data_IF_826992314353
#
_entry.id   IF_826992314353
#
_cell.length_a   1.000
_cell.length_b   1.000
_cell.length_c   1.000
_cell.angle_alpha   90.00
_cell.angle_beta   90.00
_cell.angle_gamma   90.00
#
_symmetry.space_group_name_H-M   'P 1'
#
loop_
_entity.id
_entity.type
_entity.pdbx_description
1 polymer ?
#
# COMPACT_ATOMS: atom_id res chain seq x y z
N UNK A 1 34.00 4.82 13.73
CA UNK A 1 32.84 4.57 12.47
C UNK A 1 33.56 4.34 10.82
N UNK A 2 33.15 3.63 10.30
CA UNK A 2 33.83 3.34 9.09
C UNK A 2 33.83 4.16 8.21
N UNK A 3 34.80 4.21 7.13
CA UNK A 3 34.79 4.89 6.21
C UNK A 3 33.75 4.45 4.50
N UNK A 4 33.49 3.82 4.80
CA UNK A 4 32.93 2.96 3.46
C UNK A 4 32.22 3.90 3.15
N UNK A 5 31.29 4.18 4.30
CA UNK A 5 29.50 4.74 3.93
C UNK A 5 30.03 6.47 2.94
N UNK A 6 31.03 6.34 3.16
CA UNK A 6 31.32 7.75 1.31
C UNK A 6 31.27 7.36 0.04
N UNK A 7 31.28 6.21 0.17
CA UNK A 7 31.63 5.74 -1.34
C UNK A 7 30.32 5.20 -2.07
N UNK A 8 29.11 5.06 -1.14
CA UNK A 8 28.35 4.55 -2.03
C UNK A 8 27.47 5.97 -3.39
N UNK A 9 28.08 5.25 -5.18
CA UNK A 9 27.58 5.98 -5.74
C UNK A 9 26.00 6.08 -6.32
N UNK A 10 25.17 7.31 -6.58
CA UNK A 10 23.93 7.74 -6.32
C UNK A 10 24.10 8.07 -7.59
N UNK A 11 23.27 7.99 -8.83
CA UNK A 11 23.57 8.37 -10.01
C UNK A 11 22.98 10.04 -10.53
N UNK A 12 22.21 10.68 -9.59
CA UNK A 12 21.53 11.93 -10.42
C UNK A 12 21.69 12.34 -8.67
N UNK A 13 22.45 12.11 -7.47
CA UNK A 13 22.60 12.73 -6.69
C UNK A 13 22.62 14.50 -6.50
N UNK A 14 23.93 15.03 -7.58
CA UNK A 14 24.68 16.35 -7.79
C UNK A 14 23.11 17.34 -8.09
N UNK A 15 22.20 16.56 -8.83
CA UNK A 15 20.88 17.17 -9.03
C UNK A 15 19.88 17.20 -8.23
N UNK A 16 19.66 16.39 -6.94
CA UNK A 16 19.26 17.18 -6.05
C UNK A 16 19.97 17.45 -4.93
N UNK A 17 21.56 17.69 -4.52
CA UNK A 17 22.23 18.74 -3.99
C UNK A 17 22.15 20.23 -4.74
N UNK A 18 21.87 20.38 -5.81
CA UNK A 18 22.15 21.73 -6.54
C UNK A 18 20.24 22.01 -6.17
N UNK A 19 19.35 21.50 -6.46
CA UNK A 19 17.99 22.01 -5.99
C UNK A 19 17.76 21.97 -4.51
N UNK A 20 18.76 21.65 -3.64
CA UNK A 20 18.56 21.96 -2.09
C UNK A 20 19.97 21.65 -1.81
N UNK A 21 21.00 23.11 -2.05
CA UNK A 21 22.04 22.84 -1.13
C UNK A 21 22.20 22.40 0.45
N UNK A 22 21.35 22.55 0.91
CA UNK A 22 21.37 22.36 2.98
C UNK A 22 21.76 20.71 2.55
N UNK A 23 21.19 20.14 1.82
CA UNK A 23 21.22 18.27 1.81
C UNK A 23 22.47 18.20 1.67
N UNK A 24 23.44 19.03 1.57
CA UNK A 24 25.08 18.17 1.46
C UNK A 24 25.46 18.67 2.92
N UNK A 25 24.86 18.96 3.97
CA UNK A 25 25.00 18.53 5.77
C UNK A 25 24.21 17.13 5.44
N UNK A 26 23.80 16.14 4.82
CA UNK A 26 23.34 15.18 4.82
C UNK A 26 23.54 14.20 3.75
N UNK A 27 24.51 14.46 3.24
CA UNK A 27 24.82 13.54 1.67
C UNK A 27 25.35 12.16 2.58
N UNK A 28 26.05 11.96 3.29
CA UNK A 28 26.26 11.08 3.71
C UNK A 28 25.34 9.73 4.39
N UNK A 29 24.13 10.23 5.12
CA UNK A 29 23.25 9.63 5.21
C UNK A 29 22.05 9.42 4.02
N UNK A 30 21.80 10.15 2.94
CA UNK A 30 21.67 9.91 1.40
C UNK A 30 21.93 8.86 1.34
N UNK A 31 23.54 8.87 0.92
CA UNK A 31 23.88 8.18 0.53
C UNK A 31 24.14 6.06 0.80
N UNK A 32 24.18 6.74 2.38
CA UNK A 32 24.42 5.23 3.24
C UNK A 32 22.66 4.53 2.93
N UNK A 33 21.20 5.43 3.08
CA UNK A 33 19.78 4.75 3.02
C UNK A 33 20.13 4.51 1.33
N UNK A 34 20.58 5.00 0.40
CA UNK A 34 20.65 4.33 -1.38
C UNK A 34 21.39 3.34 -1.08
N UNK A 35 22.34 2.74 -0.36
CA UNK A 35 23.76 1.68 0.06
C UNK A 35 22.78 0.50 0.54
N UNK A 36 21.41 0.66 1.00
CA UNK A 36 20.66 -0.13 1.42
C UNK A 36 19.74 -0.71 0.58
N UNK A 37 18.74 0.40 -0.44
CA UNK A 37 18.28 0.07 -1.25
C UNK A 37 18.85 -0.49 -2.21
N UNK A 38 20.20 -0.59 -2.66
CA UNK A 38 21.17 -0.93 -3.75
C UNK A 38 21.40 -2.56 -2.82
N UNK A 39 21.60 -2.73 -1.96
CA UNK A 39 21.65 -4.12 -1.28
C UNK A 39 20.34 -4.83 -1.36
N UNK A 40 18.91 -4.45 -0.84
CA UNK A 40 18.27 -5.59 -1.21
C UNK A 40 17.91 -5.56 -2.76
N UNK A 41 17.70 -4.47 -3.96
CA UNK A 41 17.81 -4.65 -5.16
C UNK A 41 18.59 -5.80 -5.57
N UNK A 42 19.58 -5.74 -5.10
CA UNK A 42 20.45 -6.90 -5.44
C UNK A 42 20.23 -8.40 -5.14
N UNK A 43 19.88 -8.08 -3.93
CA UNK A 43 19.75 -9.20 -3.42
C UNK A 43 18.29 -10.09 -3.89
N UNK A 44 17.24 -9.02 -4.04
CA UNK A 44 15.87 -9.96 -5.22
C UNK A 44 16.34 -10.60 -6.56
N UNK A 45 17.38 -9.42 -7.13
CA UNK A 45 17.48 -9.60 -8.98
C UNK A 45 18.69 -10.77 -8.24
N UNK A 46 19.64 -11.27 -7.69
CA UNK A 46 20.42 -12.11 -7.41
C UNK A 46 19.71 -13.77 -6.91
N UNK A 47 18.51 -13.57 -6.34
CA UNK A 47 17.78 -15.17 -5.53
C UNK A 47 16.33 -14.82 -5.91
N UNK A 48 15.77 -14.15 -6.40
CA UNK A 48 13.94 -14.25 -7.11
C UNK A 48 14.01 -14.05 -8.52
N UNK A 49 15.45 -13.14 -8.78
CA UNK A 49 15.41 -13.46 -10.20
C UNK A 49 14.60 -12.12 -10.69
N UNK A 50 14.80 -11.33 -10.17
CA UNK A 50 14.34 -9.16 -10.24
C UNK A 50 13.20 -9.02 -9.87
N UNK A 51 12.89 -8.14 -9.09
CA UNK A 51 11.84 -7.23 -8.63
C UNK A 51 10.46 -7.64 -9.76
N UNK A 52 10.09 -7.80 -10.69
CA UNK A 52 9.35 -7.90 -11.36
C UNK A 52 8.60 -9.07 -10.72
N UNK A 53 9.35 -10.50 -10.91
CA UNK A 53 9.01 -11.66 -10.34
C UNK A 53 9.18 -11.75 -9.04
N UNK A 54 9.41 -11.40 -8.22
CA UNK A 54 9.42 -10.92 -6.48
C UNK A 54 7.82 -10.54 -6.48
N UNK A 55 7.63 -9.55 -7.10
CA UNK A 55 6.04 -8.92 -6.81
C UNK A 55 5.07 -9.73 -7.30
N UNK A 56 5.40 -10.89 -8.01
CA UNK A 56 4.21 -11.90 -7.93
C UNK A 56 3.90 -12.91 -7.30
N UNK A 57 4.37 -12.94 -5.92
CA UNK A 57 4.32 -13.90 -4.71
C UNK A 57 2.77 -14.30 -4.88
N UNK A 58 1.99 -13.75 -5.31
CA UNK A 58 0.30 -14.09 -4.96
C UNK A 58 0.01 -14.05 -6.08
N UNK A 59 0.58 -14.64 -6.81
CA UNK A 59 0.20 -15.98 -8.02
C UNK A 59 0.81 -17.53 -7.50
N UNK A 60 1.43 -17.41 -6.57
CA UNK A 60 1.63 -18.80 -5.80
C UNK A 60 1.47 -18.94 -4.22
N UNK A 61 1.49 -18.13 -3.71
CA UNK A 61 0.75 -17.81 -2.14
C UNK A 61 -0.30 -17.48 -2.38
N UNK A 62 -0.78 -18.17 -0.91
CA UNK A 62 -2.88 -18.09 -0.93
C UNK A 62 -3.31 -19.41 -1.62
N UNK A 63 -4.61 -19.69 -2.53
CA UNK A 63 -5.17 -20.31 -2.57
C UNK A 63 -5.54 -20.25 -4.01
N UNK A 64 -4.86 -21.17 -4.62
CA UNK A 64 -5.15 -21.09 -6.04
C UNK A 64 -6.06 -22.66 -6.59
N UNK A 65 -6.54 -22.38 -7.67
CA UNK A 65 -7.19 -23.64 -8.42
C UNK A 65 -6.18 -24.15 -9.70
N UNK A 66 -6.05 -25.31 -9.90
CA UNK A 66 -4.57 -26.03 -10.82
C UNK A 66 -5.81 -26.48 -11.48
N UNK A 67 -5.24 -26.61 -13.18
CA UNK A 67 -5.56 -26.55 -14.28
C UNK A 67 -6.34 -27.75 -14.95
N UNK A 68 -6.33 -28.67 -13.86
CA UNK A 68 -6.92 -30.01 -13.40
C UNK A 68 -8.02 -30.16 -12.23
N UNK A 69 -8.41 -28.76 -12.17
CA UNK A 69 -9.21 -28.41 -11.19
C UNK A 69 -8.88 -29.19 -9.47
N UNK A 70 -7.60 -29.42 -9.56
CA UNK A 70 -7.09 -29.72 -8.01
C UNK A 70 -6.75 -27.86 -7.52
N UNK A 71 -6.52 -27.86 -6.64
CA UNK A 71 -6.78 -26.85 -5.39
C UNK A 71 -4.88 -27.27 -4.78
N UNK A 72 -4.42 -25.82 -5.44
CA UNK A 72 -2.69 -25.51 -4.58
C UNK A 72 -2.70 -24.57 -3.81
N UNK A 73 -2.26 -24.76 -2.35
CA UNK A 73 -2.20 -23.55 -1.47
C UNK A 73 -0.81 -23.86 -0.90
N UNK A 74 -0.25 -21.87 -1.33
CA UNK A 74 0.97 -22.14 -0.36
C UNK A 74 0.81 -21.52 0.99
N UNK A 75 1.48 -20.78 2.09
CA UNK A 75 1.41 -20.32 3.21
C UNK A 75 2.97 -20.09 3.51
N UNK A 76 3.50 -18.71 4.20
CA UNK A 76 4.41 -18.50 5.09
C UNK A 76 4.13 -18.74 6.72
N UNK A 77 4.61 -19.64 7.56
CA UNK A 77 3.82 -19.83 8.69
C UNK A 77 5.78 -20.57 9.28
N UNK A 78 6.52 -19.42 10.05
CA UNK A 78 7.46 -20.48 10.05
C UNK A 78 7.61 -20.98 11.58
N UNK A 79 6.55 -20.50 12.34
CA UNK A 79 6.46 -20.55 13.93
C UNK A 79 5.35 -21.37 14.03
N UNK A 80 4.79 -22.30 12.87
CA UNK A 80 3.98 -23.12 13.23
C UNK A 80 4.49 -24.93 13.51
N UNK A 81 3.97 -25.40 14.48
CA UNK A 81 4.58 -26.90 14.32
C UNK A 81 3.68 -27.49 13.57
N UNK A 82 2.33 -27.10 12.66
CA UNK A 82 1.88 -27.68 11.95
C UNK A 82 0.67 -26.66 11.08
N UNK A 83 0.47 -26.80 9.76
CA UNK A 83 -0.82 -25.98 9.12
C UNK A 83 -1.50 -26.98 8.41
N UNK A 84 -3.01 -26.57 8.78
CA UNK A 84 -4.21 -27.46 8.08
C UNK A 84 -4.70 -26.81 7.28
N UNK A 85 -5.47 -27.03 6.06
CA UNK A 85 -6.92 -27.02 5.49
C UNK A 85 -8.37 -27.34 6.49
N UNK A 86 -9.20 -26.28 6.13
CA UNK A 86 -10.64 -26.45 6.80
C UNK A 86 -11.51 -25.59 6.13
N UNK A 87 -12.67 -25.93 6.04
CA UNK A 87 -13.59 -25.39 5.57
C UNK A 87 -15.29 -26.01 5.77
N UNK A 88 -16.13 -25.73 5.01
CA UNK A 88 -17.52 -26.91 5.06
C UNK A 88 -17.50 -28.13 4.67
N UNK A 89 -16.21 -28.38 3.55
CA UNK A 89 -16.52 -29.85 3.79
C UNK A 89 -15.36 -30.55 4.36
N UNK A 90 -14.63 -29.73 5.63
CA UNK A 90 -13.93 -30.59 6.23
C UNK A 90 -14.72 -31.73 7.33
N UNK A 91 -14.95 -32.80 7.87
CA UNK A 91 -15.31 -33.30 8.55
C UNK A 91 -14.23 -32.95 10.19
N UNK A 92 -12.73 -32.85 10.10
CA UNK A 92 -12.24 -32.67 11.20
C UNK A 92 -10.57 -31.32 11.15
N UNK A 93 -10.53 -30.79 11.78
CA UNK A 93 -9.65 -29.44 11.55
C UNK A 93 -8.31 -30.07 10.85
N UNK A 94 -7.74 -31.49 10.78
CA UNK A 94 -6.29 -31.09 10.63
C UNK A 94 -6.12 -32.63 9.27
N UNK A 95 -7.79 -32.73 8.76
CA UNK A 95 -8.14 -33.59 7.40
C UNK A 95 -7.39 -33.39 6.11
N UNK A 96 -6.97 -31.74 5.90
CA UNK A 96 -5.66 -31.79 5.47
C UNK A 96 -4.73 -30.63 5.36
N UNK A 97 -3.48 -31.73 5.77
CA UNK A 97 -2.45 -31.43 6.24
C UNK A 97 -1.46 -30.75 5.21
N UNK A 98 -1.03 -29.83 5.53
CA UNK A 98 0.25 -28.93 4.30
C UNK A 98 1.62 -29.85 4.71
N UNK A 99 2.08 -29.96 4.14
CA UNK A 99 3.75 -30.37 3.78
C UNK A 99 4.67 -29.00 4.19
N UNK A 100 5.49 -29.31 5.48
CA UNK A 100 6.21 -28.00 5.16
C UNK A 100 7.68 -28.16 4.38
N UNK A 101 7.76 -26.74 4.22
CA UNK A 101 8.82 -26.69 2.86
C UNK A 101 10.08 -25.37 3.75
N UNK A 102 11.14 -25.20 3.13
CA UNK A 102 12.65 -24.45 3.64
C UNK A 102 11.56 -23.29 3.55
N UNK A 103 12.53 -22.35 4.65
CA UNK A 103 12.12 -20.83 5.00
C UNK A 103 10.98 -20.47 5.79
N UNK A 104 10.48 -21.71 6.35
CA UNK A 104 8.89 -21.63 6.94
C UNK A 104 7.89 -21.82 6.11
N UNK A 105 8.09 -21.80 4.84
CA UNK A 105 7.28 -22.10 3.79
C UNK A 105 6.01 -23.22 4.16
N UNK A 106 5.17 -22.95 3.81
CA UNK A 106 4.20 -24.36 3.27
C UNK A 106 3.23 -24.63 2.38
N UNK A 107 2.91 -25.90 2.03
CA UNK A 107 2.41 -26.14 0.61
C UNK A 107 1.19 -27.63 0.95
N UNK A 108 0.15 -27.30 0.40
CA UNK A 108 -0.61 -28.39 -0.09
C UNK A 108 -1.13 -28.55 -1.40
N UNK A 109 -1.34 -29.53 -1.58
CA UNK A 109 -1.76 -29.79 -3.00
C UNK A 109 -3.05 -30.84 -2.86
N UNK A 110 -4.09 -30.55 -3.47
CA UNK A 110 -5.11 -31.44 -3.51
C UNK A 110 -5.97 -32.07 -4.52
N UNK A 111 -5.60 -33.15 -5.12
CA UNK A 111 -6.15 -33.50 -6.66
C UNK A 111 -7.94 -32.84 -6.90
N UNK A 112 -8.37 -32.94 -7.50
CA UNK A 112 -10.01 -32.69 -7.99
C UNK A 112 -10.48 -33.96 -7.52
N UNK A 113 -12.12 -33.76 -7.18
CA UNK A 113 -12.63 -34.92 -6.88
C UNK A 113 -12.71 -35.73 -8.43
N UNK A 114 -13.26 -36.94 -7.75
CA UNK A 114 -13.56 -38.58 -8.65
C UNK A 114 -14.34 -37.75 -9.89
N UNK A 115 -15.68 -36.76 -9.72
CA UNK A 115 -16.25 -36.41 -10.85
C UNK A 115 -15.02 -35.11 -12.00
N UNK A 116 -14.19 -35.00 -11.64
CA UNK A 116 -13.46 -33.97 -12.32
C UNK A 116 -14.27 -32.69 -11.43
N UNK A 117 -14.52 -32.04 -10.60
CA UNK A 117 -15.21 -30.96 -9.95
C UNK A 117 -14.12 -30.63 -8.83
N UNK A 118 -14.19 -29.15 -8.23
CA UNK A 118 -12.73 -28.77 -7.74
C UNK A 118 -13.54 -28.98 -6.51
N UNK A 119 -12.44 -30.00 -5.32
CA UNK A 119 -12.63 -30.35 -3.46
C UNK A 119 -12.98 -29.24 -2.70
N UNK A 120 -12.60 -28.01 -3.50
CA UNK A 120 -12.88 -26.80 -2.46
C UNK A 120 -14.12 -26.05 -2.88
N UNK A 121 -15.51 -26.04 -2.15
CA UNK A 121 -16.38 -24.81 -2.44
C UNK A 121 -15.93 -23.83 -1.59
N UNK A 122 -17.04 -22.66 -1.89
CA UNK A 122 -16.44 -21.05 -1.23
C UNK A 122 -16.10 -21.69 0.82
N UNK A 123 -16.14 -20.35 1.22
CA UNK A 123 -15.95 -20.75 2.55
C UNK A 123 -14.71 -21.60 3.26
N UNK A 124 -13.23 -21.71 2.53
CA UNK A 124 -12.26 -22.24 3.08
C UNK A 124 -11.81 -21.29 4.25
N UNK A 125 -10.87 -21.97 5.42
CA UNK A 125 -10.04 -21.06 6.38
C UNK A 125 -9.07 -21.80 7.00
N UNK A 126 -7.49 -21.29 7.32
CA UNK A 126 -6.47 -21.95 7.80
C UNK A 126 -6.96 -22.65 8.83
N UNK A 127 -6.15 -23.62 9.66
CA UNK A 127 -6.00 -24.47 10.53
C UNK A 127 -4.28 -23.94 11.24
N UNK A 128 -3.60 -23.35 11.96
CA UNK A 128 -2.32 -23.32 12.23
C UNK A 128 -2.58 -24.06 13.82
N UNK A 129 -1.83 -25.08 13.83
CA UNK A 129 -1.31 -25.39 15.21
C UNK A 129 0.13 -24.85 15.93
N UNK A 130 -0.28 -24.67 17.27
CA UNK A 130 0.30 -23.72 17.43
C UNK A 130 1.90 -24.57 18.58
N UNK A 131 2.76 -23.91 19.09
CA UNK A 131 4.03 -24.62 19.82
C UNK A 131 3.43 -25.41 21.28
N UNK A 132 2.21 -24.58 21.68
CA UNK A 132 1.42 -25.52 22.75
C UNK A 132 0.49 -26.50 21.93
N UNK A 133 0.18 -26.94 21.01
CA UNK A 133 -0.29 -28.07 20.31
C UNK A 133 -1.78 -27.67 20.09
N UNK A 134 -2.26 -26.51 20.27
CA UNK A 134 -3.64 -25.67 20.22
C UNK A 134 -3.92 -25.88 18.49
N UNK A 135 -5.02 -25.99 17.85
CA UNK A 135 -5.61 -25.75 16.61
C UNK A 135 -5.90 -24.44 16.66
N UNK A 136 -5.63 -23.48 16.22
CA UNK A 136 -6.22 -21.65 15.96
C UNK A 136 -6.47 -21.89 14.77
N UNK A 137 -7.97 -21.38 14.22
CA UNK A 137 -7.83 -20.67 13.20
C UNK A 137 -7.28 -19.87 13.07
N UNK A 138 -7.13 -19.55 11.22
CA UNK A 138 -6.67 -17.79 10.82
C UNK A 138 -7.16 -17.58 9.14
N UNK A 139 -7.20 -16.66 8.70
CA UNK A 139 -7.50 -16.47 7.82
C UNK A 139 -6.34 -16.25 6.88
N UNK A 140 -6.06 -16.54 5.68
CA UNK A 140 -5.06 -16.87 4.63
C UNK A 140 -4.61 -14.95 4.40
N UNK A 141 -3.24 -14.79 4.51
CA UNK A 141 -2.71 -13.23 4.52
C UNK A 141 -2.95 -12.70 3.04
N UNK A 142 -3.05 -14.04 2.14
CA UNK A 142 -2.76 -13.80 0.79
C UNK A 142 -4.99 -14.22 0.09
N UNK A 143 -5.75 -13.88 0.95
CA UNK A 143 -6.81 -13.71 1.27
C UNK A 143 -7.87 -12.86 -0.11
N UNK A 144 -7.82 -13.33 -0.90
CA UNK A 144 -8.54 -11.99 -1.98
C UNK A 144 -10.05 -11.65 -1.97
N UNK A 145 -10.63 -11.98 -0.90
CA UNK A 145 -11.87 -11.59 -0.17
C UNK A 145 -12.26 -12.19 0.90
N UNK A 146 -12.74 -11.15 2.02
CA UNK A 146 -13.29 -11.85 3.02
C UNK A 146 -14.72 -11.46 3.38
N UNK A 147 -15.45 -12.10 4.02
CA UNK A 147 -16.70 -11.63 4.31
C UNK A 147 -17.32 -11.88 6.18
N UNK A 148 -17.95 -10.47 6.68
CA UNK A 148 -18.39 -11.31 8.26
C UNK A 148 -19.85 -11.16 7.54
N UNK A 149 -20.38 -12.48 8.14
CA UNK A 149 -22.07 -12.61 8.09
C UNK A 149 -22.31 -11.63 9.73
N UNK A 150 -24.00 -11.40 9.51
CA UNK A 150 -24.60 -10.45 10.01
C UNK A 150 -24.47 -10.82 11.43
N UNK A 151 -24.50 -12.22 11.22
CA UNK A 151 -24.82 -12.62 12.95
C UNK A 151 -23.60 -13.08 13.54
N UNK A 152 -22.22 -12.99 13.43
CA UNK A 152 -21.30 -12.93 13.94
C UNK A 152 -20.21 -11.58 13.97
N UNK A 153 -19.12 -11.46 15.15
CA UNK A 153 -18.06 -10.21 14.82
C UNK A 153 -16.95 -10.77 14.24
N UNK A 154 -16.67 -12.25 13.57
CA UNK A 154 -15.93 -12.75 13.43
C UNK A 154 -15.88 -12.58 11.66
N UNK A 155 -14.88 -12.00 10.83
CA UNK A 155 -14.71 -12.57 9.93
C UNK A 155 -14.54 -13.59 9.21
N UNK A 156 -14.52 -14.15 7.93
CA UNK A 156 -14.54 -15.52 7.41
C UNK A 156 -13.81 -15.36 6.14
N UNK A 157 -13.26 -15.86 5.67
CA UNK A 157 -12.27 -16.59 4.31
C UNK A 157 -13.38 -16.97 3.13
N UNK A 158 -13.53 -15.91 2.32
CA UNK A 158 -14.39 -16.53 0.80
C UNK A 158 -12.92 -17.31 0.03
N UNK A 159 -13.33 -18.56 -0.95
CA UNK A 159 -12.19 -18.64 -1.91
C UNK A 159 -12.83 -18.47 -3.30
N UNK A 160 -12.40 -16.70 -3.65
CA UNK A 160 -13.37 -16.48 -4.63
C UNK A 160 -12.63 -16.80 -5.85
N UNK A 161 -13.13 -17.89 -6.66
CA UNK A 161 -12.90 -18.68 -8.22
C UNK A 161 -14.35 -18.54 -8.39
N UNK A 162 -14.62 -17.19 -8.82
CA UNK A 162 -15.69 -17.34 -10.21
C UNK A 162 -15.79 -17.94 -11.47
N UNK A 163 -16.60 -17.96 -12.02
CA UNK A 163 -16.66 -18.77 -13.14
C UNK A 163 -15.89 -17.20 -14.08
N UNK A 164 -15.30 -17.96 -15.30
CA UNK A 164 -14.78 -17.37 -16.40
C UNK A 164 -15.51 -16.03 -17.43
N UNK A 165 -17.14 -16.37 -17.54
CA UNK A 165 -18.38 -15.88 -18.15
C UNK A 165 -18.75 -14.61 -16.98
N UNK A 166 -17.83 -14.68 -15.51
CA UNK A 166 -18.32 -13.75 -14.58
C UNK A 166 -17.15 -12.70 -14.15
N UNK A 167 -16.14 -13.38 -15.10
CA UNK A 167 -14.91 -12.14 -14.45
C UNK A 167 -14.90 -11.17 -15.11
N UNK A 168 -14.86 -9.89 -14.75
CA UNK A 168 -15.19 -8.33 -15.38
C UNK A 168 -13.41 -7.91 -16.30
N UNK A 169 -13.66 -8.35 -17.76
CA UNK A 169 -13.02 -8.19 -18.77
C UNK A 169 -13.22 -6.29 -18.62
N UNK A 170 -11.93 -6.07 -18.06
CA UNK A 170 -11.44 -3.99 -18.69
C UNK A 170 -11.65 -4.04 -20.17
N UNK A 171 -12.45 -2.86 -20.55
CA UNK A 171 -13.38 -2.48 -21.78
C UNK A 171 -12.32 -0.88 -22.11
N UNK A 172 -11.47 -0.96 -21.23
CA UNK A 172 -10.95 0.85 -21.58
C UNK A 172 -9.23 0.57 -20.89
N UNK A 173 -8.41 1.36 -21.62
CA UNK A 173 -7.34 0.96 -21.49
C UNK A 173 -7.30 2.56 -19.78
N UNK A 174 -5.91 2.23 -19.10
CA UNK A 174 -5.23 4.02 -18.71
C UNK A 174 -5.32 4.91 -19.25
N UNK A 175 -6.19 5.82 -18.73
CA UNK A 175 -5.81 7.13 -19.14
C UNK A 175 -4.25 7.65 -19.21
N UNK A 176 -4.13 8.31 -19.80
CA UNK A 176 -2.33 9.38 -19.97
C UNK A 176 -2.06 10.27 -18.89
N UNK A 177 -0.99 10.01 -18.40
CA UNK A 177 -0.49 10.94 -16.71
C UNK A 177 -1.08 12.38 -16.80
N UNK A 178 -2.18 12.78 -16.24
CA UNK A 178 -2.54 14.24 -16.49
C UNK A 178 -1.54 15.27 -15.82
N UNK A 179 -1.11 15.77 -16.94
CA UNK A 179 0.18 17.52 -16.67
C UNK A 179 -0.29 17.95 -15.08
N UNK A 180 -1.22 18.02 -14.28
CA UNK A 180 -1.53 18.37 -12.76
C UNK A 180 -2.98 17.56 -12.39
N UNK A 181 -2.84 16.91 -11.18
CA UNK A 181 -3.58 16.83 -10.83
C UNK A 181 -4.79 17.63 -9.95
N UNK A 182 -6.03 16.63 -10.27
CA UNK A 182 -7.19 17.12 -9.38
C UNK A 182 -7.91 16.05 -8.96
N UNK A 183 -7.49 15.74 -7.52
CA UNK A 183 -8.12 14.47 -6.98
C UNK A 183 -9.65 15.12 -6.27
N UNK A 184 -10.47 14.18 -6.70
CA UNK A 184 -11.81 13.92 -5.62
C UNK A 184 -11.77 12.35 -4.54
N UNK A 185 -11.31 13.04 -3.36
CA UNK A 185 -11.08 12.14 -2.43
C UNK A 185 -12.14 11.36 -1.97
N UNK A 186 -12.58 9.83 -1.88
CA UNK A 186 -14.30 9.29 -2.03
C UNK A 186 -14.05 7.46 -0.88
N UNK A 187 -15.05 7.52 0.01
CA UNK A 187 -15.35 6.84 0.41
C UNK A 187 -16.72 6.20 0.49
N UNK A 188 -16.59 4.76 -0.36
CA UNK A 188 -17.65 4.12 -1.66
C UNK A 188 -18.97 4.26 -0.35
N UNK A 189 -18.50 3.52 0.72
CA UNK A 189 -19.51 2.97 2.01
C UNK A 189 -20.39 4.55 2.60
N UNK A 190 -19.82 5.45 2.16
CA UNK A 190 -20.81 6.93 2.68
C UNK A 190 -21.36 7.63 1.47
N UNK A 191 -20.96 7.59 0.28
CA UNK A 191 -22.16 7.80 -0.97
C UNK A 191 -22.95 8.06 -1.35
N UNK A 192 -24.07 7.45 -0.54
CA UNK A 192 -25.18 7.53 -0.73
C UNK A 192 -26.04 8.35 0.30
N UNK A 193 -27.20 9.08 0.25
CA UNK A 193 -28.07 10.12 1.30
C UNK A 193 -28.75 8.73 1.97
N UNK A 194 -28.68 7.61 1.69
CA UNK A 194 -29.85 6.27 2.09
C UNK A 194 -28.40 6.28 3.43
N UNK A 195 -28.91 5.95 4.74
CA UNK A 195 -28.87 5.13 6.15
C UNK A 195 -27.77 3.97 5.96
N UNK A 196 -27.32 3.57 4.82
CA UNK A 196 -26.69 1.94 4.40
C UNK A 196 -25.26 2.73 4.40
N UNK A 197 -24.66 1.31 4.45
CA UNK A 197 -23.41 0.64 3.51
C UNK A 197 -23.59 1.12 2.10
N UNK A 198 -23.19 1.95 1.21
CA UNK A 198 -23.35 1.99 -0.30
C UNK A 198 -22.57 1.12 -1.14
N UNK A 199 -22.88 0.49 -2.06
CA UNK A 199 -22.12 -0.26 -2.98
C UNK A 199 -21.48 0.31 -4.38
N UNK A 200 -20.31 -0.44 -4.40
CA UNK A 200 -19.45 -0.11 -5.63
C UNK A 200 -19.98 -0.06 -6.85
N UNK A 201 -21.62 -0.50 -7.18
CA UNK A 201 -21.88 -0.29 -8.53
C UNK A 201 -22.90 1.27 -8.21
N UNK A 202 -23.76 1.30 -7.29
CA UNK A 202 -24.00 3.07 -7.04
C UNK A 202 -23.22 3.77 -7.11
N UNK A 203 -21.95 4.00 -6.46
CA UNK A 203 -20.94 4.65 -6.51
C UNK A 203 -20.31 4.99 -8.11
N UNK A 204 -20.37 3.86 -8.45
CA UNK A 204 -20.17 3.90 -9.72
C UNK A 204 -20.62 4.68 -11.09
N UNK A 205 -22.38 4.54 -10.92
CA UNK A 205 -23.26 4.88 -11.25
C UNK A 205 -23.90 6.20 -11.21
N UNK A 206 -23.50 6.63 -10.07
CA UNK A 206 -24.05 7.78 -9.08
C UNK A 206 -23.30 9.11 -9.17
N UNK A 207 -22.18 8.38 -8.38
CA UNK A 207 -20.82 9.44 -7.99
C UNK A 207 -19.84 9.80 -9.17
N UNK A 208 -19.41 8.99 -9.98
CA UNK A 208 -18.23 9.19 -11.02
C UNK A 208 -18.29 10.21 -11.87
N UNK A 209 -19.69 9.90 -12.36
CA UNK A 209 -20.31 11.46 -13.56
C UNK A 209 -19.98 12.62 -12.75
N UNK A 210 -19.86 13.12 -10.98
CA UNK A 210 -20.26 13.77 -10.44
C UNK A 210 -18.44 14.16 -10.23
N UNK A 211 -17.54 13.13 -9.73
CA UNK A 211 -16.36 13.27 -9.98
C UNK A 211 -15.42 14.04 -11.23
N UNK A 212 -15.95 13.68 -12.44
CA UNK A 212 -15.43 14.43 -13.71
C UNK A 212 -15.29 16.10 -13.40
N UNK A 213 -16.03 16.06 -12.74
CA UNK A 213 -16.33 17.67 -13.01
C UNK A 213 -15.50 18.98 -11.71
N UNK A 214 -14.65 18.82 -11.32
CA UNK A 214 -13.91 19.30 -9.76
C UNK A 214 -12.48 19.38 -9.48
N UNK A 215 -11.80 19.88 -8.54
CA UNK A 215 -11.00 19.90 -7.97
C UNK A 215 -9.62 20.72 -8.38
N UNK A 216 -9.07 20.79 -7.31
CA UNK A 216 -7.39 21.88 -6.91
C UNK A 216 -6.27 21.69 -5.73
N UNK A 217 -5.33 22.43 -5.40
CA UNK A 217 -4.78 21.80 -4.19
C UNK A 217 -3.30 23.04 -3.98
N UNK A 218 -2.57 22.27 -3.23
CA UNK A 218 -1.12 23.21 -2.65
C UNK A 218 -0.22 22.47 -1.95
N UNK A 219 0.57 23.08 -0.74
CA UNK A 219 2.00 22.18 -0.07
C UNK A 219 2.26 22.67 1.50
N UNK A 220 3.57 22.59 1.63
CA UNK A 220 4.23 22.71 2.85
C UNK A 220 5.42 22.47 3.01
N UNK A 221 6.37 22.85 4.34
CA UNK A 221 7.89 23.46 4.61
C UNK A 221 8.39 22.13 5.10
N UNK A 222 9.95 22.81 5.65
CA UNK A 222 11.35 22.32 5.72
C UNK A 222 12.64 22.23 6.30
N UNK A 223 11.94 22.17 8.11
CA UNK A 223 13.24 22.38 8.99
C UNK A 223 13.31 20.83 9.69
N UNK A 224 12.64 20.40 10.31
CA UNK A 224 12.26 18.96 11.24
C UNK A 224 13.24 17.84 10.79
N UNK A 225 13.83 17.14 9.72
CA UNK A 225 13.46 15.69 9.46
C UNK A 225 15.15 14.67 9.64
N UNK A 226 15.76 15.37 9.52
CA UNK A 226 17.06 15.02 9.45
C UNK A 226 17.76 14.39 11.31
N UNK A 227 17.22 13.46 11.96
CA UNK A 227 17.78 13.09 13.17
C UNK A 227 17.65 11.46 13.05
N UNK A 228 18.20 10.49 14.65
CA UNK A 228 18.75 9.34 14.53
C UNK A 228 17.31 8.65 14.58
N UNK A 229 15.84 8.90 14.26
CA UNK A 229 14.89 8.65 15.09
C UNK A 229 14.27 8.44 13.22
N UNK A 230 14.74 8.57 11.99
CA UNK A 230 14.09 8.12 11.16
C UNK A 230 14.31 6.41 10.43
N UNK A 231 13.19 5.46 10.67
CA UNK A 231 13.06 4.57 10.30
C UNK A 231 13.58 4.12 8.68
N UNK A 232 14.70 3.50 8.71
CA UNK A 232 15.46 3.23 7.77
C UNK A 232 14.62 2.18 6.94
N UNK A 233 14.18 1.00 7.12
CA UNK A 233 14.02 0.24 6.79
C UNK A 233 12.64 0.28 5.89
N UNK A 234 11.82 0.90 6.44
CA UNK A 234 10.98 1.38 6.46
C UNK A 234 10.63 2.47 5.01
N UNK A 235 11.86 3.24 5.22
CA UNK A 235 11.96 4.17 3.97
C UNK A 235 12.91 3.36 2.57
N UNK A 236 13.72 2.43 3.44
CA UNK A 236 14.15 1.08 1.85
C UNK A 236 13.01 0.65 1.07
N UNK A 237 11.83 0.05 2.13
CA UNK A 237 10.39 -0.14 1.68
C UNK A 237 9.59 0.12 0.85
N UNK A 238 9.70 1.89 1.25
CA UNK A 238 9.19 2.79 0.01
C UNK A 238 10.00 3.34 -1.02
N UNK A 239 11.25 3.24 -0.68
CA UNK A 239 12.05 3.41 -2.56
C UNK A 239 11.84 2.44 -3.39
N UNK A 240 12.21 0.63 -2.60
CA UNK A 240 11.92 -0.09 -3.05
C UNK A 240 10.80 -0.24 -4.08
N UNK A 241 9.57 0.17 -3.52
CA UNK A 241 8.22 0.17 -3.92
C UNK A 241 7.92 1.23 -5.19
N UNK A 242 8.62 2.46 -4.88
CA UNK A 242 8.60 3.29 -5.61
C UNK A 242 9.09 2.87 -7.08
N UNK A 243 10.28 2.98 -6.88
CA UNK A 243 11.62 2.37 -7.53
C UNK A 243 10.36 1.00 -8.68
N UNK A 244 10.04 -0.34 -8.03
CA UNK A 244 9.35 -1.13 -8.49
C UNK A 244 8.40 -0.41 -9.41
N UNK A 245 7.45 0.21 -8.76
CA UNK A 245 6.12 1.04 -9.39
C UNK A 245 6.35 1.57 -10.68
N UNK A 246 7.67 2.65 -10.65
CA UNK A 246 7.90 3.60 -12.10
C UNK A 246 8.56 2.91 -12.89
N UNK A 247 9.11 1.46 -12.42
CA UNK A 247 9.65 0.82 -13.85
C UNK A 247 8.88 -0.18 -14.08
N UNK A 248 7.98 -0.73 -13.47
CA UNK A 248 6.95 -1.76 -14.30
C UNK A 248 5.92 -0.58 -15.01
N UNK A 249 4.89 0.65 -14.54
CA UNK A 249 4.22 1.57 -14.42
C UNK A 249 5.02 3.11 -14.90
N UNK A 250 5.58 3.06 -15.94
CA UNK A 250 5.63 4.39 -15.70
C UNK A 250 4.89 5.97 -15.89
N UNK A 251 4.19 5.42 -16.23
CA UNK A 251 2.65 6.49 -16.12
C UNK A 251 1.80 6.21 -14.37
N UNK A 252 2.25 5.69 -13.75
CA UNK A 252 1.81 5.68 -11.93
C UNK A 252 1.80 6.77 -11.41
N UNK A 253 0.92 7.22 -10.75
CA UNK A 253 1.44 8.14 -9.75
C UNK A 253 1.51 7.56 -8.07
N UNK A 254 2.34 8.20 -6.92
CA UNK A 254 2.56 7.83 -6.16
C UNK A 254 2.17 8.86 -5.02
N UNK A 255 1.58 8.76 -3.73
CA UNK A 255 1.26 9.97 -3.05
C UNK A 255 1.57 9.90 -1.66
N UNK A 256 2.65 10.75 -1.29
CA UNK A 256 2.65 10.58 0.22
C UNK A 256 1.71 11.23 1.09
N UNK A 257 0.63 10.79 2.03
CA UNK A 257 0.01 10.85 3.04
C UNK A 257 1.33 11.54 4.07
N UNK A 258 1.87 12.37 4.20
CA UNK A 258 3.29 12.63 5.21
C UNK A 258 3.10 13.78 5.81
N UNK A 259 2.52 13.97 7.00
CA UNK A 259 2.29 15.18 7.74
C UNK A 259 3.49 16.11 8.20
N UNK A 260 5.19 15.48 8.33
CA UNK A 260 6.13 16.04 8.90
C UNK A 260 6.70 17.00 7.76
N UNK A 261 6.70 16.56 6.23
CA UNK A 261 7.49 17.69 5.73
C UNK A 261 8.79 16.55 4.77
N UNK A 262 9.12 15.48 5.14
CA UNK A 262 10.26 14.79 5.01
C UNK A 262 11.05 15.38 3.43
N UNK A 263 12.04 15.62 3.63
CA UNK A 263 13.01 16.33 2.03
C UNK A 263 13.31 15.11 1.22
N UNK A 264 13.21 15.32 0.03
CA UNK A 264 13.33 14.29 -1.23
C UNK A 264 12.30 13.07 -1.00
N UNK A 265 11.42 13.46 -0.24
CA UNK A 265 10.78 11.96 -0.41
C UNK A 265 9.95 11.99 -1.83
N UNK A 266 9.46 13.21 -2.61
CA UNK A 266 9.04 13.15 -3.45
C UNK A 266 9.96 13.62 -4.71
N UNK A 267 11.44 13.29 -4.77
CA UNK A 267 12.26 13.12 -5.69
C UNK A 267 13.22 11.44 -5.97
N UNK A 268 12.99 11.42 -7.86
CA UNK A 268 13.79 9.88 -7.96
C UNK A 268 13.93 9.26 -6.72
N UNK A 269 14.16 8.07 -6.98
CA UNK A 269 15.08 6.61 -6.25
C UNK A 269 16.56 7.28 -6.15
N UNK A 270 16.78 7.10 -7.67
CA UNK A 270 18.15 8.05 -8.41
C UNK A 270 18.77 8.94 -7.67
N UNK A 271 18.13 9.81 -7.80
CA UNK A 271 18.59 11.19 -6.97
C UNK A 271 19.21 10.59 -5.41
N UNK A 272 18.36 9.74 -4.81
CA UNK A 272 18.64 9.51 -3.36
C UNK A 272 17.44 10.22 -2.81
N UNK A 273 16.22 10.36 -3.52
CA UNK A 273 14.58 10.16 -3.05
C UNK A 273 13.75 9.03 -2.19
N UNK A 274 12.61 9.65 -1.88
CA UNK A 274 11.97 8.68 -1.48
C UNK A 274 11.05 8.07 -2.53
N UNK A 275 11.15 8.82 -4.01
CA UNK A 275 10.32 8.09 -5.43
C UNK A 275 9.05 8.28 -5.32
N UNK A 276 8.48 9.25 -4.76
CA UNK A 276 6.72 9.70 -4.90
C UNK A 276 6.89 10.80 -5.74
N UNK A 277 5.49 10.83 -6.48
CA UNK A 277 5.39 11.87 -7.38
C UNK A 277 4.91 13.01 -6.58
N UNK A 278 3.66 12.89 -5.63
CA UNK A 278 3.69 14.03 -4.58
C UNK A 278 3.32 13.72 -3.62
N UNK A 279 3.25 14.85 -2.45
CA UNK A 279 2.77 14.94 -1.16
C UNK A 279 1.83 15.67 -1.00
N UNK A 280 0.86 15.28 0.58
CA UNK A 280 -0.08 15.70 1.17
C UNK A 280 0.19 17.43 1.52
N UNK A 281 -0.50 18.84 1.80
CA UNK A 281 -0.07 19.20 2.53
C UNK A 281 -0.84 19.84 3.83
N UNK A 282 -0.81 18.71 4.59
CA UNK A 282 -1.36 18.76 5.58
C UNK A 282 -2.16 19.72 6.43
N UNK A 283 -1.07 20.95 6.68
CA UNK A 283 -1.07 22.23 7.35
C UNK A 283 -2.18 23.12 7.14
N UNK A 284 -2.48 22.85 5.61
CA UNK A 284 -3.68 23.66 5.24
C UNK A 284 -5.34 23.43 5.60
N UNK A 285 -5.40 22.73 6.00
CA UNK A 285 -6.64 22.32 6.44
C UNK A 285 -6.68 22.72 7.96
N UNK A 286 -5.40 22.36 9.07
CA UNK A 286 -5.47 23.10 10.01
C UNK A 286 -5.07 24.67 10.36
N UNK A 287 -4.90 25.18 9.18
CA UNK A 287 -4.99 26.82 9.52
C UNK A 287 -6.24 27.29 9.18
N UNK A 288 -7.27 26.58 8.34
CA UNK A 288 -8.33 26.62 8.24
C UNK A 288 -9.56 26.38 8.93
N UNK A 289 -9.04 25.64 10.13
CA UNK A 289 -9.91 25.08 11.21
C UNK A 289 -9.24 25.82 12.33
N UNK A 290 -8.62 26.48 12.29
CA UNK A 290 -7.92 27.28 13.16
C UNK A 290 -8.38 28.54 13.10
N UNK A 291 -8.38 29.44 11.81
CA UNK A 291 -9.02 30.99 11.54
C UNK A 291 -10.60 30.75 11.84
N UNK A 292 -11.44 29.37 11.76
CA UNK A 292 -12.87 29.53 11.95
C UNK A 292 -13.25 29.39 13.18
N UNK A 293 -12.26 28.69 14.01
CA UNK A 293 -12.78 28.36 15.90
C UNK A 293 -12.14 29.30 16.73
N UNK A 294 -11.36 30.55 16.40
CA UNK A 294 -9.99 31.37 17.22
C UNK A 294 -10.03 32.29 17.06
N UNK A 295 -10.79 32.81 16.10
CA UNK A 295 -10.83 34.13 15.46
C UNK A 295 -12.20 34.95 15.01
N UNK A 296 -12.70 36.53 14.59
CA UNK A 296 -13.19 37.27 13.76
C UNK A 296 -12.76 37.15 12.64
N UNK A 297 -13.97 37.36 11.86
CA UNK A 297 -13.50 37.73 10.10
C UNK A 297 -12.43 39.41 10.19
N UNK A 298 -12.32 39.62 10.93
CA UNK A 298 -11.81 41.14 11.06
C UNK A 298 -10.56 41.17 11.58
N UNK A 299 -10.35 39.65 12.45
CA UNK A 299 -8.83 39.87 12.93
C UNK A 299 -8.33 38.42 12.12
N UNK A 300 -8.44 38.28 10.82
CA UNK A 300 -8.09 37.81 9.63
C UNK A 300 -6.51 37.61 9.15
N UNK A 301 -5.50 37.19 10.00
CA UNK A 301 -3.62 38.02 9.47
C UNK A 301 -3.95 36.82 7.70
N UNK A 302 -4.12 38.20 7.13
CA UNK A 302 -3.57 37.41 5.41
C UNK A 302 -2.43 37.07 5.15
N UNK A 303 -1.60 37.59 5.86
CA UNK A 303 0.30 36.96 5.86
C UNK A 303 0.86 36.24 6.06
N UNK A 304 -0.29 35.87 6.93
CA UNK A 304 0.10 34.35 7.70
C UNK A 304 -0.96 33.18 6.81
N UNK A 305 -1.74 33.76 6.13
CA UNK A 305 -2.32 33.16 5.48
C UNK A 305 -1.40 32.69 3.97
N UNK A 306 -1.25 33.65 3.79
CA UNK A 306 -0.91 33.64 1.87
C UNK A 306 0.52 32.88 1.91
N UNK A 307 1.37 33.08 3.73
CA UNK A 307 2.09 32.28 3.92
C UNK A 307 2.23 30.78 3.79
N UNK A 308 1.33 30.27 4.80
CA UNK A 308 0.85 28.64 4.65
C UNK A 308 0.44 28.13 3.77
N UNK A 309 -0.30 29.01 2.50
CA UNK A 309 -0.53 28.40 1.32
C UNK A 309 0.78 28.45 0.28
N UNK A 310 1.97 29.27 0.17
CA UNK A 310 2.46 28.92 -0.28
C UNK A 310 4.32 28.51 0.15
N UNK A 311 4.44 28.24 1.69
CA UNK A 311 5.41 27.87 2.20
C UNK A 311 5.76 26.26 1.66
N UNK A 312 6.89 26.34 0.96
CA UNK A 312 7.07 25.01 0.19
C UNK A 312 8.38 24.60 -0.39
N UNK A 313 8.43 23.51 -0.12
CA UNK A 313 9.60 22.76 -1.09
C UNK A 313 9.10 23.33 -2.82
N UNK A 314 9.30 24.45 -3.00
CA UNK A 314 9.25 24.44 -5.17
C UNK A 314 9.89 23.34 -5.40
N UNK A 315 11.07 22.23 -5.29
CA UNK A 315 11.41 21.42 -6.18
C UNK A 315 10.73 20.16 -6.02
N UNK A 316 9.69 20.00 -5.09
CA UNK A 316 8.77 18.64 -4.73
C UNK A 316 7.19 19.21 -4.88
N UNK A 317 6.62 18.71 -5.94
CA UNK A 317 5.23 18.41 -6.12
C UNK A 317 4.03 17.99 -4.67
N UNK A 318 3.10 18.96 -4.74
CA UNK A 318 2.56 18.42 -3.39
C UNK A 318 0.74 19.02 -3.97
N UNK A 319 -0.34 18.17 -3.09
CA UNK A 319 -1.61 18.68 -2.92
C UNK A 319 -2.55 19.11 -1.59
N UNK A 320 -2.64 19.96 -2.04
CA UNK A 320 -3.65 20.52 -0.78
C UNK A 320 -5.28 20.23 -1.33
N UNK A 321 -5.76 20.35 -0.03
CA UNK A 321 -7.33 20.18 0.64
C UNK A 321 -7.78 21.37 1.42
N UNK A 322 -8.95 21.66 1.58
CA UNK A 322 -9.37 23.03 2.59
C UNK A 322 -9.45 22.41 4.03
N UNK A 323 -9.68 20.96 3.45
CA UNK A 323 -10.42 20.18 5.04
C UNK A 323 -10.21 18.95 4.29
N UNK A 324 -10.30 18.24 5.73
CA UNK A 324 -10.35 16.79 5.38
C UNK A 324 -11.02 15.91 6.12
N UNK A 325 -11.57 14.92 5.96
CA UNK A 325 -12.77 13.65 6.22
C UNK A 325 -11.96 13.16 7.48
N UNK A 326 -11.45 13.67 8.49
CA UNK A 326 -10.90 13.09 9.92
C UNK A 326 -12.14 12.31 10.22
N UNK A 327 -11.77 11.18 10.67
CA UNK A 327 -13.10 10.12 11.06
C UNK A 327 -13.25 10.83 12.66
N UNK A 328 -14.58 11.06 13.43
CA UNK A 328 -15.09 11.82 14.49
C UNK A 328 -14.61 10.34 15.74
N UNK A 329 -13.63 10.54 16.12
CA UNK A 329 -12.75 9.74 17.22
C UNK A 329 -13.85 9.91 18.22
N UNK A 330 -15.02 10.09 18.61
CA UNK A 330 -15.94 10.34 19.63
C UNK A 330 -17.56 10.00 19.42
N UNK A 331 -17.60 8.96 20.35
CA UNK A 331 -18.79 8.42 20.39
C UNK A 331 -18.27 7.62 21.57
#
# INVERSE_FOLDING_TARGET
MDGSLSKVDVPEIQHLLDLDPYLRLHEGEIRRRYGCFQDVIRHIDSTEGGIEKFSRGYESFGLHRTPDNGICMKEWAPGAEGLYLRGEFTGTKTQYPFTRLEFGKWEIKIPPNQDGSCPIPHNSKLVVRTKSGELVDRICPWSKVVKRPKDVPIFEQINWDPPQDQLYQFKHRRPDKPASLRIYESHVGISSHEGKVNSYKEFTRDLLPRIHDLGHGFSGDYNEYFGLNTDTDSLVYLMVSNYMLHQLYPNMITVAEEVSGMPALCRPVEEGGGGFDYRLAMAIPDMWIKYLKEFSDDDWDLEKMVHTLINRRYSEKCIAYAGEPRPSLGW
#
